data_IF_013250983035
#
_entry.id   IF_013250983035
#
_cell.length_a   1.000
_cell.length_b   1.000
_cell.length_c   1.000
_cell.angle_alpha   90.00
_cell.angle_beta   90.00
_cell.angle_gamma   90.00
#
_symmetry.space_group_name_H-M   'P 1'
#
loop_
_entity.id
_entity.type
_entity.pdbx_description
1 polymer ?
#
# COMPACT_ATOMS: atom_id res chain seq x y z
N UNK A 1 8.27 -31.57 8.55
CA UNK A 1 7.51 -30.48 7.75
C UNK A 1 8.65 -29.44 7.62
N UNK A 2 8.83 -29.42 6.11
CA UNK A 2 10.20 -28.21 5.36
C UNK A 2 9.64 -26.79 6.17
N UNK A 3 10.80 -26.25 7.27
CA UNK A 3 10.80 -25.04 7.93
C UNK A 3 9.78 -23.96 6.58
N UNK A 4 9.15 -23.24 7.53
CA UNK A 4 8.44 -22.01 6.40
C UNK A 4 9.14 -21.20 6.07
N UNK A 5 9.69 -21.17 4.76
CA UNK A 5 10.91 -20.29 4.25
C UNK A 5 10.14 -18.80 3.93
N UNK A 6 9.97 -17.87 4.95
CA UNK A 6 9.22 -16.31 4.39
C UNK A 6 9.91 -15.64 3.53
N UNK A 7 9.54 -14.45 3.69
CA UNK A 7 10.38 -13.53 2.81
C UNK A 7 11.61 -12.88 2.70
N UNK A 8 11.84 -12.85 4.04
CA UNK A 8 13.31 -12.41 4.34
C UNK A 8 13.91 -13.58 4.09
N UNK A 9 14.39 -14.92 3.47
CA UNK A 9 14.75 -15.65 3.37
C UNK A 9 15.91 -15.55 1.87
N UNK A 10 15.27 -15.01 0.72
CA UNK A 10 15.25 -14.46 -0.32
C UNK A 10 15.86 -12.85 -0.17
N UNK A 11 16.46 -12.49 0.77
CA UNK A 11 17.26 -10.76 1.06
C UNK A 11 16.63 -10.19 1.06
N UNK A 12 17.55 -8.56 0.84
CA UNK A 12 17.12 -7.55 1.26
C UNK A 12 17.35 -6.41 -0.07
N UNK A 13 16.96 -5.07 -0.30
CA UNK A 13 17.46 -4.63 -1.25
C UNK A 13 17.08 -3.06 -0.13
N UNK A 14 17.50 -1.90 -1.03
CA UNK A 14 17.46 -0.62 -0.67
C UNK A 14 16.54 0.15 -1.60
N UNK A 15 15.35 0.76 -1.29
CA UNK A 15 14.49 1.75 -1.86
C UNK A 15 14.40 3.17 -1.11
N UNK A 16 15.06 4.10 -1.70
CA UNK A 16 15.12 5.05 -0.82
C UNK A 16 15.77 5.75 -0.04
N UNK A 17 16.53 4.50 0.58
CA UNK A 17 17.45 4.40 1.78
C UNK A 17 16.32 3.39 3.00
N UNK A 18 15.36 3.02 2.68
CA UNK A 18 14.74 2.00 3.17
C UNK A 18 14.99 0.78 3.07
N UNK A 19 15.44 -0.53 4.38
CA UNK A 19 15.36 -1.88 3.66
C UNK A 19 14.37 -2.20 3.30
N UNK A 20 14.00 -3.03 2.41
CA UNK A 20 13.28 -3.81 2.35
C UNK A 20 13.25 -5.33 1.64
N UNK A 21 12.70 -6.56 1.94
CA UNK A 21 12.34 -7.77 1.68
C UNK A 21 12.08 -7.67 -0.03
N UNK A 22 13.13 -8.89 -0.88
CA UNK A 22 12.86 -8.88 -2.31
C UNK A 22 11.53 -8.98 -2.46
N UNK A 23 10.96 -9.95 -1.67
CA UNK A 23 9.00 -10.31 -1.68
C UNK A 23 8.45 -9.15 -1.21
N UNK A 24 7.49 -8.09 -1.77
CA UNK A 24 6.72 -7.74 -0.73
C UNK A 24 5.32 -8.10 -1.32
N UNK A 25 4.16 -7.37 -0.80
CA UNK A 25 2.94 -7.57 -0.87
C UNK A 25 1.75 -6.54 -1.93
N UNK A 26 1.55 -6.98 -2.95
CA UNK A 26 0.63 -6.11 -4.02
C UNK A 26 -0.59 -6.06 -3.66
N UNK A 27 -0.88 -5.05 -2.98
CA UNK A 27 -2.39 -4.99 -2.31
C UNK A 27 -4.01 -4.69 -3.31
N UNK A 28 -3.40 -4.94 -4.39
CA UNK A 28 -4.66 -4.44 -5.93
C UNK A 28 -5.63 -5.67 -5.40
N UNK A 29 -5.54 -6.64 -5.31
CA UNK A 29 -6.22 -7.97 -5.10
C UNK A 29 -7.15 -8.27 -3.79
N UNK A 30 -6.95 -6.80 -2.68
CA UNK A 30 -7.86 -6.98 -1.89
C UNK A 30 -8.77 -5.91 -1.59
N UNK A 31 -9.51 -5.92 -3.27
CA UNK A 31 -10.47 -4.66 -3.65
C UNK A 31 -11.39 -5.97 -3.98
N UNK A 32 -12.55 -5.29 -4.31
CA UNK A 32 -13.87 -5.46 -4.82
C UNK A 32 -13.09 -6.38 -6.62
N UNK A 33 -14.52 -7.21 -7.51
CA UNK A 33 -13.97 -7.45 -8.84
C UNK A 33 -13.71 -6.26 -9.29
N UNK A 34 -12.93 -6.97 -10.41
CA UNK A 34 -12.01 -5.60 -11.37
C UNK A 34 -11.62 -4.07 -10.13
N UNK A 35 -11.23 -4.74 -9.18
CA UNK A 35 -10.46 -3.42 -8.63
C UNK A 35 -11.33 -2.41 -8.17
N UNK A 36 -12.65 -2.55 -8.04
CA UNK A 36 -13.75 -1.35 -7.54
C UNK A 36 -14.07 -1.98 -6.77
N UNK A 37 -14.43 -0.84 -5.44
CA UNK A 37 -15.02 -1.17 -3.97
C UNK A 37 -14.55 -1.97 -3.31
N UNK A 38 -15.65 -2.04 -2.58
CA UNK A 38 -15.01 -3.11 -0.99
C UNK A 38 -14.79 -4.79 -1.85
N UNK A 39 -13.90 -6.07 -1.21
CA UNK A 39 -13.85 -6.75 -1.27
C UNK A 39 -15.42 -7.52 -1.05
N UNK A 40 -15.38 -8.72 -1.73
CA UNK A 40 -16.75 -9.63 -1.51
C UNK A 40 -16.33 -10.25 0.35
N UNK A 41 -15.88 -10.71 0.40
CA UNK A 41 -15.18 -11.07 1.57
C UNK A 41 -14.22 -10.16 2.20
N UNK A 42 -14.62 -9.64 3.44
CA UNK A 42 -13.25 -8.33 4.31
C UNK A 42 -12.88 -8.43 5.06
N UNK A 43 -13.58 -9.81 5.95
CA UNK A 43 -12.60 -10.68 6.52
C UNK A 43 -11.76 -11.45 6.37
N UNK A 44 -11.62 -12.62 5.03
CA UNK A 44 -10.44 -12.36 4.32
C UNK A 44 -9.33 -11.48 3.39
N UNK A 45 -9.62 -10.63 3.48
CA UNK A 45 -8.56 -9.51 2.92
C UNK A 45 -8.08 -9.25 4.11
N UNK A 46 -8.51 -8.67 5.52
CA UNK A 46 -8.06 -8.17 6.79
C UNK A 46 -6.70 -9.30 7.05
N UNK A 47 -7.59 -10.98 6.89
CA UNK A 47 -6.53 -12.00 7.43
C UNK A 47 -5.22 -12.27 6.71
N UNK A 48 -5.43 -12.14 5.12
CA UNK A 48 -4.47 -12.25 4.22
C UNK A 48 -2.97 -10.48 4.46
N UNK A 49 -3.78 -9.77 5.11
CA UNK A 49 -2.75 -8.57 5.43
C UNK A 49 -2.09 -8.73 6.62
N UNK A 50 -2.62 -9.25 7.52
CA UNK A 50 -2.26 -9.43 8.83
C UNK A 50 -1.13 -10.46 8.82
N UNK A 51 -1.56 -11.67 8.22
CA UNK A 51 -0.82 -12.56 7.63
C UNK A 51 0.89 -12.33 7.07
N UNK A 52 0.67 -11.15 6.11
CA UNK A 52 1.72 -11.21 5.23
C UNK A 52 3.06 -10.40 6.17
N UNK A 53 3.11 -9.90 7.21
CA UNK A 53 3.77 -9.75 8.05
C UNK A 53 4.51 -10.82 8.59
N UNK A 54 3.74 -11.19 9.41
CA UNK A 54 4.01 -12.99 9.61
C UNK A 54 5.05 -13.82 8.92
N UNK A 55 4.89 -13.53 7.54
CA UNK A 55 5.27 -13.92 6.45
C UNK A 55 6.70 -13.17 6.34
N UNK A 56 6.71 -12.75 6.69
CA UNK A 56 8.22 -11.66 6.91
C UNK A 56 8.07 -10.77 5.90
N UNK A 57 6.77 -10.48 4.52
CA UNK A 57 6.99 -9.27 4.41
C UNK A 57 6.63 -8.19 4.76
N UNK A 58 7.68 -7.22 4.47
CA UNK A 58 8.10 -5.76 4.98
C UNK A 58 7.43 -4.51 4.28
N UNK A 59 7.32 -5.17 3.15
CA UNK A 59 6.95 -4.14 1.81
C UNK A 59 5.44 -4.45 1.24
N UNK A 60 4.67 -3.24 1.32
CA UNK A 60 3.27 -3.41 0.65
C UNK A 60 2.96 -2.42 -0.20
N UNK A 61 2.60 -3.17 -1.61
CA UNK A 61 2.38 -1.66 -2.87
C UNK A 61 0.94 -1.42 -2.59
N UNK A 62 0.28 -0.42 -3.10
CA UNK A 62 -1.08 0.14 -2.71
C UNK A 62 -1.03 1.67 -3.80
N UNK A 63 -2.67 1.76 -3.64
CA UNK A 63 -2.99 3.36 -4.89
C UNK A 63 -4.11 3.58 -4.29
N UNK A 64 -3.90 4.97 -4.14
CA UNK A 64 -5.37 5.88 -3.92
C UNK A 64 -6.69 5.29 -4.96
N UNK A 65 -6.26 4.70 -5.97
CA UNK A 65 -7.03 4.49 -7.06
C UNK A 65 -7.83 2.65 -6.72
N UNK A 66 -6.95 2.24 -5.86
CA UNK A 66 -7.73 0.71 -5.66
C UNK A 66 -8.71 0.57 -4.92
N UNK A 67 -9.70 0.07 -5.46
CA UNK A 67 -11.31 0.12 -4.91
C UNK A 67 -11.38 1.23 -4.85
N UNK A 68 -11.11 2.59 -5.23
CA UNK A 68 -11.35 4.20 -4.80
C UNK A 68 -11.09 4.01 -3.09
N UNK A 69 -9.89 4.46 -2.77
CA UNK A 69 -9.79 4.25 -1.28
C UNK A 69 -9.79 3.44 0.10
N UNK A 70 -10.50 2.50 -0.88
CA UNK A 70 -10.60 0.56 0.23
C UNK A 70 -9.33 0.17 0.43
N UNK A 71 -8.22 0.31 -0.84
CA UNK A 71 -7.11 -0.72 -0.11
C UNK A 71 -6.18 -0.43 0.75
N UNK A 72 -6.00 1.20 0.51
CA UNK A 72 -5.34 1.87 1.88
C UNK A 72 -6.45 1.75 3.28
N UNK A 73 -7.80 1.94 3.08
CA UNK A 73 -8.50 1.82 4.44
C UNK A 73 -8.31 0.93 4.96
N UNK A 74 -8.43 -0.66 4.31
CA UNK A 74 -8.10 -2.07 4.89
C UNK A 74 -7.01 -2.31 5.50
N UNK A 75 -5.95 -1.59 4.83
CA UNK A 75 -4.16 -1.71 4.90
C UNK A 75 -4.27 -1.15 6.68
N UNK A 76 -5.11 -0.35 6.56
CA UNK A 76 -4.73 0.85 8.13
C UNK A 76 -5.65 0.24 8.93
N UNK A 77 -6.54 -0.58 8.75
CA UNK A 77 -7.53 -1.01 9.66
C UNK A 77 -6.92 -2.26 10.18
N UNK A 78 -6.06 -2.88 9.04
CA UNK A 78 -5.76 -4.35 9.29
C UNK A 78 -4.27 -3.92 9.86
N UNK A 79 -3.83 -3.53 9.81
CA UNK A 79 -2.19 -3.15 9.91
C UNK A 79 -1.62 -2.11 11.41
N UNK A 80 -2.54 -1.25 11.46
CA UNK A 80 -2.15 -0.12 12.82
C UNK A 80 -2.57 -1.01 14.05
N UNK A 81 -1.72 -0.79 14.98
CA UNK A 81 -0.77 -0.12 14.81
C UNK A 81 0.49 -0.47 13.94
N UNK A 82 1.39 0.31 12.99
CA UNK A 82 1.84 -0.40 11.83
C UNK A 82 3.52 -1.40 12.58
N UNK A 83 3.21 -2.71 11.99
CA UNK A 83 4.80 -2.96 12.69
C UNK A 83 6.41 -2.59 12.27
N UNK A 84 6.99 -2.65 13.64
CA UNK A 84 8.56 -1.82 12.77
C UNK A 84 8.82 -2.28 11.45
N UNK A 85 9.53 -1.37 10.58
CA UNK A 85 9.83 -1.40 9.90
C UNK A 85 9.22 -2.13 8.42
N UNK A 86 7.88 -2.37 8.77
CA UNK A 86 6.83 -1.94 7.52
C UNK A 86 6.67 -0.42 6.55
N UNK A 87 7.32 -1.02 5.17
CA UNK A 87 7.35 -0.30 4.46
C UNK A 87 5.94 -0.26 3.43
N UNK A 88 5.07 0.95 3.28
CA UNK A 88 3.94 1.02 2.53
C UNK A 88 4.24 2.25 1.34
N UNK A 89 4.20 1.82 0.67
CA UNK A 89 4.32 2.18 -0.64
C UNK A 89 2.96 3.07 -1.56
N UNK A 90 2.71 3.96 -1.87
CA UNK A 90 1.49 4.26 -2.47
C UNK A 90 1.32 5.25 -3.69
N UNK A 91 0.61 5.05 -4.38
CA UNK A 91 0.16 5.94 -5.61
C UNK A 91 -0.66 6.67 -5.68
N UNK A 92 -0.69 7.94 -6.43
CA UNK A 92 -1.41 8.72 -6.67
C UNK A 92 -1.04 9.19 -8.23
N UNK A 93 -2.21 10.16 -8.94
CA UNK A 93 -2.33 10.33 -10.11
C UNK A 93 -3.27 9.70 -11.56
N UNK A 94 -4.13 9.02 -10.77
CA UNK A 94 -5.32 8.00 -11.35
C UNK A 94 -6.22 8.65 -10.45
N UNK A 95 -7.49 8.79 -11.29
CA UNK A 95 -9.00 8.69 -10.65
C UNK A 95 -9.34 7.90 -11.44
N UNK A 96 -10.49 7.15 -10.66
CA UNK A 96 -11.56 6.32 -11.06
C UNK A 96 -13.28 6.89 -10.79
N UNK A 97 -13.46 7.20 -11.60
CA UNK A 97 -14.69 8.03 -12.09
C UNK A 97 -15.96 7.02 -12.19
N UNK A 98 -15.41 5.60 -12.96
CA UNK A 98 -16.88 4.71 -12.96
C UNK A 98 -15.47 3.30 -12.91
N UNK A 99 -16.57 1.94 -12.79
CA UNK A 99 -15.92 0.82 -13.02
C UNK A 99 -14.82 0.53 -13.99
N UNK A 100 -13.94 0.00 -14.09
CA UNK A 100 -13.22 -0.11 -15.56
C UNK A 100 -12.66 1.88 -16.49
N UNK A 101 -12.52 2.60 -15.48
CA UNK A 101 -12.05 3.80 -15.85
C UNK A 101 -10.57 3.69 -14.54
N UNK A 102 -9.52 3.90 -15.74
CA UNK A 102 -8.57 4.75 -15.02
C UNK A 102 -7.83 5.74 -15.39
N UNK A 103 -8.31 7.55 -15.42
CA UNK A 103 -8.09 8.54 -15.74
C UNK A 103 -7.01 9.25 -15.57
N UNK A 104 -5.62 9.35 -16.11
CA UNK A 104 -4.73 10.28 -15.86
C UNK A 104 -5.14 11.61 -14.78
N UNK A 105 -4.59 12.07 -13.65
CA UNK A 105 -4.87 12.99 -13.32
C UNK A 105 -3.61 13.49 -12.25
N UNK A 106 -2.68 14.12 -13.17
CA UNK A 106 -1.27 14.17 -12.42
C UNK A 106 -1.23 15.64 -11.77
N UNK A 107 -2.39 16.52 -11.83
CA UNK A 107 -2.29 17.99 -11.23
C UNK A 107 -2.05 18.05 -9.90
N UNK A 108 -1.02 18.52 -9.50
CA UNK A 108 -0.79 19.32 -8.26
C UNK A 108 -1.68 19.30 -7.02
N UNK A 109 -3.16 19.19 -7.49
CA UNK A 109 -4.01 19.43 -6.52
C UNK A 109 -4.73 18.13 -6.14
N UNK A 110 -5.01 17.00 -6.96
CA UNK A 110 -5.00 16.00 -6.90
C UNK A 110 -3.64 15.37 -5.97
N UNK A 111 -2.57 15.40 -6.41
CA UNK A 111 -1.55 14.59 -5.64
C UNK A 111 -1.23 15.32 -4.45
N UNK A 112 -1.64 16.73 -4.39
CA UNK A 112 -1.58 16.92 -2.70
C UNK A 112 -2.93 16.81 -1.76
N UNK A 113 -4.14 16.14 -2.66
CA UNK A 113 -4.88 15.39 -1.95
C UNK A 113 -4.90 14.14 -1.36
N UNK A 114 -4.15 13.83 -1.61
CA UNK A 114 -3.84 11.65 -1.10
C UNK A 114 -3.26 12.37 -0.15
N UNK A 115 -1.83 13.04 -0.29
CA UNK A 115 -1.14 13.52 0.64
C UNK A 115 -1.39 13.27 1.82
N UNK A 116 -1.30 12.71 2.99
CA UNK A 116 -1.56 13.13 5.03
C UNK A 116 -0.86 15.05 5.12
N UNK A 117 -1.31 15.44 5.42
CA UNK A 117 -0.85 17.22 5.55
C UNK A 117 0.36 17.23 5.86
N UNK A 118 1.12 16.27 7.17
CA UNK A 118 2.69 16.02 7.36
C UNK A 118 3.26 16.12 6.05
N UNK A 119 2.89 15.06 4.87
CA UNK A 119 3.64 15.11 3.89
C UNK A 119 3.38 15.45 2.75
N UNK A 120 2.80 16.70 2.85
CA UNK A 120 1.90 17.90 1.71
C UNK A 120 3.21 18.96 1.65
N UNK A 121 3.91 19.06 2.70
CA UNK A 121 4.67 20.10 2.74
C UNK A 121 6.35 19.72 2.54
N UNK A 122 6.96 18.22 1.87
CA UNK A 122 7.71 17.89 1.56
C UNK A 122 7.52 17.24 -0.65
N UNK A 123 6.37 17.03 -0.52
CA UNK A 123 6.25 16.62 -2.03
C UNK A 123 6.50 17.79 -3.21
N UNK A 124 6.92 19.16 -2.68
CA UNK A 124 7.68 20.19 -3.96
C UNK A 124 9.27 19.66 -3.99
N UNK A 125 9.54 18.10 -3.87
CA UNK A 125 10.17 17.55 -4.30
C UNK A 125 10.66 15.69 -4.65
N UNK A 126 9.55 15.63 -5.09
CA UNK A 126 9.04 14.44 -6.47
C UNK A 126 9.30 12.95 -5.32
N UNK A 127 9.51 12.76 -4.67
CA UNK A 127 9.17 11.35 -4.06
C UNK A 127 7.78 11.20 -3.31
N UNK A 128 7.09 9.83 -3.88
CA UNK A 128 6.15 9.07 -3.38
C UNK A 128 6.16 7.68 -2.73
N UNK A 129 7.06 8.41 -1.63
CA UNK A 129 7.70 7.08 -0.98
C UNK A 129 6.91 7.45 1.03
N UNK A 130 5.81 6.62 1.03
CA UNK A 130 5.82 7.14 2.40
C UNK A 130 6.53 6.24 3.66
N UNK A 131 7.40 7.09 4.02
CA UNK A 131 7.91 6.31 5.58
C UNK A 131 6.93 7.31 6.34
N UNK A 132 6.18 6.51 7.05
CA UNK A 132 4.86 6.01 8.06
C UNK A 132 5.85 6.72 9.51
N UNK A 133 6.47 7.64 9.34
CA UNK A 133 6.46 8.77 10.76
C UNK A 133 5.25 9.52 10.93
N UNK A 134 4.03 9.31 10.43
CA UNK A 134 2.90 10.24 10.60
C UNK A 134 2.12 9.04 10.91
N UNK A 135 1.63 9.52 12.19
CA UNK A 135 0.33 9.18 12.83
C UNK A 135 -0.54 9.01 12.69
#
# INVERSE_FOLDING_TARGET
MAPLVGAGAVGALRIGGLAVNRMGFGAMRICGPSVWGPPRDREAALRVLRRAPDLGINFIDTADSYGPEVSETLIAEALHPYPAGLVIATKGGLTRPVPHAWDPDGRPEHLRRGLPRSCRAGCNRGRAIRRQSCR
#
